data_IF_107567601100
#
_entry.id   IF_107567601100
#
_cell.length_a   1.000
_cell.length_b   1.000
_cell.length_c   1.000
_cell.angle_alpha   90.00
_cell.angle_beta   90.00
_cell.angle_gamma   90.00
#
_symmetry.space_group_name_H-M   'P 1'
#
loop_
_entity.id
_entity.type
_entity.pdbx_description
1 polymer ?
#
# COMPACT_ATOMS: atom_id res chain seq x y z
N UNK A 1 -11.39 38.61 16.18
CA UNK A 1 -11.04 37.12 16.32
C UNK A 1 -9.60 36.83 17.43
N UNK A 2 -10.57 35.97 18.52
CA UNK A 2 -9.52 35.99 19.97
C UNK A 2 -8.14 35.37 19.80
N UNK A 3 -7.06 35.89 20.38
CA UNK A 3 -5.77 35.43 20.07
C UNK A 3 -5.76 33.79 19.94
N UNK A 4 -6.14 33.46 21.03
CA UNK A 4 -6.29 31.85 21.33
C UNK A 4 -7.23 31.01 20.43
N UNK A 5 -8.11 31.55 19.42
CA UNK A 5 -8.65 31.22 18.03
C UNK A 5 -7.14 31.18 16.84
N UNK A 6 -6.50 32.28 16.97
CA UNK A 6 -5.19 32.33 16.07
C UNK A 6 -4.00 31.25 16.34
N UNK A 7 -3.94 31.18 17.58
CA UNK A 7 -2.80 29.96 17.86
C UNK A 7 -3.23 28.77 18.26
N UNK A 8 -4.77 28.79 17.76
CA UNK A 8 -5.43 27.31 18.34
C UNK A 8 -5.25 26.94 16.92
N UNK A 9 -5.55 27.43 15.30
CA UNK A 9 -5.80 27.31 14.02
C UNK A 9 -3.67 26.72 13.38
N UNK A 10 -2.87 27.51 14.18
CA UNK A 10 -1.85 27.08 14.13
C UNK A 10 -1.17 26.15 14.30
N UNK A 11 -1.43 25.47 15.79
CA UNK A 11 -1.35 24.48 16.25
C UNK A 11 -1.76 22.98 15.79
N UNK A 12 -3.42 23.32 15.08
CA UNK A 12 -3.78 22.57 14.65
C UNK A 12 -3.42 22.08 13.11
N UNK A 13 -3.11 23.31 12.00
CA UNK A 13 -2.38 23.62 11.09
C UNK A 13 -0.80 22.91 11.09
N UNK A 14 0.11 22.88 11.86
CA UNK A 14 1.37 22.38 12.31
C UNK A 14 1.11 20.48 12.55
N UNK A 15 -0.10 20.33 13.21
CA UNK A 15 0.09 18.91 13.37
C UNK A 15 -0.21 17.94 12.67
N UNK A 16 -1.21 19.01 11.72
CA UNK A 16 -1.95 18.02 10.37
C UNK A 16 -0.89 18.03 9.27
N UNK A 17 -0.26 18.80 9.14
CA UNK A 17 0.67 19.23 8.31
C UNK A 17 1.58 17.69 8.54
N UNK A 18 2.50 17.52 9.85
CA UNK A 18 3.17 16.69 11.03
C UNK A 18 2.52 15.13 10.06
N UNK A 19 1.02 14.94 10.57
CA UNK A 19 0.34 13.96 10.06
C UNK A 19 -0.10 13.57 8.92
N UNK A 20 0.40 14.58 8.23
CA UNK A 20 0.00 14.68 6.36
C UNK A 20 1.33 14.04 6.00
N UNK A 21 2.21 14.53 6.01
CA UNK A 21 4.10 14.44 5.86
C UNK A 21 4.15 12.67 6.33
N UNK A 22 3.82 12.54 7.73
CA UNK A 22 3.86 10.90 7.70
C UNK A 22 2.95 9.73 7.17
N UNK A 23 1.74 10.33 6.76
CA UNK A 23 0.72 9.52 6.07
C UNK A 23 1.85 9.38 5.02
N UNK A 24 1.57 10.40 3.82
CA UNK A 24 2.41 10.17 3.04
C UNK A 24 3.91 9.35 2.94
N UNK A 25 4.59 9.63 3.70
CA UNK A 25 6.00 8.84 3.74
C UNK A 25 5.70 7.22 3.83
N UNK A 26 4.59 6.94 4.86
CA UNK A 26 3.52 5.62 4.89
C UNK A 26 2.88 5.31 3.65
N UNK A 27 2.52 6.13 3.07
CA UNK A 27 1.93 5.88 1.90
C UNK A 27 3.14 5.12 0.75
N UNK A 28 4.04 6.10 0.85
CA UNK A 28 5.04 5.92 -0.52
C UNK A 28 5.66 4.37 -0.08
N UNK A 29 5.98 4.20 1.36
CA UNK A 29 6.88 3.13 1.54
C UNK A 29 5.71 1.43 1.54
N UNK A 30 4.43 1.58 1.48
CA UNK A 30 3.64 0.27 1.35
C UNK A 30 3.22 -0.30 0.48
N UNK A 31 3.68 -1.53 0.50
CA UNK A 31 3.92 -2.73 -0.35
C UNK A 31 2.12 -2.54 -1.20
N UNK A 32 0.94 -2.10 -0.64
CA UNK A 32 -0.34 -2.27 -0.83
C UNK A 32 -0.95 -1.44 -1.82
N UNK A 33 -0.51 -1.29 -2.48
CA UNK A 33 -1.19 -0.07 -3.34
C UNK A 33 -1.87 -0.15 -4.54
N UNK A 34 -1.51 -1.83 -4.86
CA UNK A 34 -2.31 -2.71 -5.84
C UNK A 34 -2.49 -4.24 -5.25
N UNK A 35 -3.71 -4.36 -4.97
CA UNK A 35 -3.98 -5.65 -4.39
C UNK A 35 -4.66 -6.47 -5.42
N UNK A 36 -3.92 -7.19 -6.22
CA UNK A 36 -4.50 -8.00 -7.20
C UNK A 36 -4.62 -9.19 -6.96
N UNK A 37 -5.71 -10.22 -7.43
CA UNK A 37 -5.90 -12.04 -7.47
C UNK A 37 -6.30 -11.96 -8.81
N UNK A 38 -4.63 -12.78 -9.20
CA UNK A 38 -4.69 -13.59 -10.88
C UNK A 38 -5.46 -14.57 -10.61
N UNK A 39 -6.41 -14.88 -11.29
CA UNK A 39 -6.38 -16.02 -11.33
C UNK A 39 -6.35 -16.79 -12.71
N UNK A 40 -6.29 -18.01 -13.44
CA UNK A 40 -5.93 -18.72 -14.57
C UNK A 40 -7.21 -19.31 -14.98
N UNK A 41 -8.00 -18.77 -16.47
CA UNK A 41 -8.92 -18.98 -16.87
C UNK A 41 -8.96 -20.64 -17.24
N UNK A 42 -7.47 -21.46 -17.85
CA UNK A 42 -7.50 -22.32 -18.03
C UNK A 42 -7.33 -23.80 -17.02
N UNK A 43 -7.63 -22.91 -15.72
CA UNK A 43 -7.55 -23.91 -14.16
C UNK A 43 -7.97 -22.96 -13.02
N UNK A 44 -9.17 -23.05 -12.80
CA UNK A 44 -9.25 -21.41 -12.10
C UNK A 44 -9.50 -22.06 -10.41
N UNK A 45 -9.60 -23.13 -10.12
CA UNK A 45 -9.88 -24.02 -9.07
C UNK A 45 -8.01 -24.00 -8.25
N UNK A 46 -7.48 -24.64 -8.67
CA UNK A 46 -6.00 -25.17 -8.47
C UNK A 46 -4.95 -24.49 -8.74
N UNK A 47 -4.85 -23.12 -9.17
CA UNK A 47 -4.49 -22.26 -9.42
C UNK A 47 -4.37 -20.41 -9.26
N UNK A 48 -3.97 -20.18 -7.93
CA UNK A 48 -4.13 -18.84 -6.93
C UNK A 48 -2.97 -17.91 -7.19
N UNK A 49 -3.38 -16.83 -7.45
CA UNK A 49 -2.12 -15.92 -7.28
C UNK A 49 -2.93 -14.57 -6.48
N UNK A 50 -1.97 -13.90 -5.50
CA UNK A 50 -1.28 -12.88 -5.35
C UNK A 50 -0.37 -11.74 -5.53
N UNK A 51 -0.85 -10.89 -5.75
CA UNK A 51 0.09 -10.21 -6.02
C UNK A 51 -0.24 -8.49 -5.39
N UNK A 52 0.76 -8.40 -5.02
CA UNK A 52 1.18 -6.78 -4.38
C UNK A 52 1.95 -6.45 -4.31
N UNK A 53 1.62 -4.71 -5.46
CA UNK A 53 2.36 -4.31 -5.99
C UNK A 53 2.45 -2.70 -4.59
N UNK A 54 3.87 -2.49 -4.44
CA UNK A 54 3.77 -0.97 -3.48
C UNK A 54 4.47 -0.60 -4.75
N UNK A 55 4.76 1.32 -4.48
CA UNK A 55 5.25 2.37 -5.21
C UNK A 55 7.13 1.97 -5.71
N UNK A 56 7.16 1.45 -5.04
CA UNK A 56 9.01 1.29 -4.81
C UNK A 56 9.41 -0.20 -4.97
N UNK A 57 8.62 -1.29 -4.29
CA UNK A 57 8.49 -2.71 -4.28
C UNK A 57 7.35 -3.46 -4.61
N UNK A 58 7.57 -4.47 -5.50
CA UNK A 58 6.31 -5.45 -5.37
C UNK A 58 6.53 -6.82 -4.94
N UNK A 59 5.12 -7.72 -4.48
CA UNK A 59 5.49 -9.39 -4.00
C UNK A 59 4.32 -9.83 -4.88
N UNK A 60 4.80 -10.56 -6.10
CA UNK A 60 4.30 -11.34 -6.87
C UNK A 60 3.68 -12.93 -5.87
N UNK A 61 2.95 -13.64 -5.71
CA UNK A 61 2.76 -14.79 -5.06
C UNK A 61 2.09 -15.49 -6.04
N UNK A 62 2.70 -16.39 -6.86
CA UNK A 62 1.77 -17.20 -7.70
C UNK A 62 1.76 -18.71 -7.07
N UNK A 63 0.84 -19.36 -7.12
CA UNK A 63 0.05 -20.92 -6.69
C UNK A 63 0.10 -21.14 -8.50
N UNK A 64 0.62 -22.12 -8.55
CA UNK A 64 0.25 -22.46 -9.77
C UNK A 64 0.57 -24.66 -10.09
N UNK A 65 -0.58 -24.93 -9.06
CA UNK A 65 -1.38 -26.44 -8.52
C UNK A 65 0.10 -26.75 -8.18
N UNK A 66 1.00 -26.72 -8.01
CA UNK A 66 2.39 -27.38 -7.13
C UNK A 66 3.01 -26.74 -6.13
N UNK A 67 2.32 -25.79 -5.96
CA UNK A 67 2.60 -24.84 -4.45
C UNK A 67 2.99 -23.55 -4.64
N UNK A 68 2.71 -22.76 -3.50
CA UNK A 68 3.38 -21.19 -3.30
C UNK A 68 4.53 -21.11 -3.42
N UNK A 69 4.93 -20.21 -4.88
CA UNK A 69 6.14 -19.37 -5.32
C UNK A 69 6.05 -17.80 -4.61
N UNK A 70 7.07 -17.17 -4.51
CA UNK A 70 7.16 -15.76 -3.98
C UNK A 70 7.79 -15.78 -4.86
N UNK A 71 7.64 -14.28 -5.37
CA UNK A 71 8.31 -13.55 -6.73
C UNK A 71 8.72 -12.29 -5.83
N UNK A 72 9.76 -11.80 -6.03
CA UNK A 72 9.85 -10.45 -5.59
C UNK A 72 10.13 -9.44 -7.37
N UNK A 73 9.50 -8.19 -6.90
CA UNK A 73 9.53 -7.10 -8.05
C UNK A 73 9.94 -5.87 -7.77
N UNK A 74 11.04 -5.89 -7.94
CA UNK A 74 11.65 -4.44 -7.70
C UNK A 74 11.63 -3.48 -9.22
N UNK A 75 10.85 -2.63 -8.99
CA UNK A 75 10.98 -1.46 -10.19
C UNK A 75 12.31 -0.66 -10.25
#
# INVERSE_FOLDING_TARGET
>A
MTSMFRRGTIFATFFLSLIGGGLICAALVTQHWIDARPWRTPNPQESAGRVHFGLLQGKKELNVAYGWRTYHVSS
#
